data_IF_759500253103
#
_entry.id   IF_759500253103
#
_cell.length_a   1.000
_cell.length_b   1.000
_cell.length_c   1.000
_cell.angle_alpha   90.00
_cell.angle_beta   90.00
_cell.angle_gamma   90.00
#
_symmetry.space_group_name_H-M   'P 1'
#
loop_
_entity.id
_entity.type
_entity.pdbx_description
1 polymer ?
#
# COMPACT_ATOMS: atom_id res chain seq x y z
N UNK A 1 -11.40 0.98 19.67
CA UNK A 1 -10.82 0.03 20.85
C UNK A 1 -10.11 1.20 22.50
N UNK A 2 -10.16 0.65 23.30
CA UNK A 2 -10.22 1.35 24.68
C UNK A 2 -8.21 1.63 24.43
N UNK A 3 -7.47 0.98 24.21
CA UNK A 3 -6.10 0.71 24.13
C UNK A 3 -5.79 -0.03 22.51
N UNK A 4 -4.70 0.29 22.18
CA UNK A 4 -3.82 -0.24 21.52
C UNK A 4 -2.34 -1.26 21.78
N UNK A 5 -2.57 -2.39 21.77
CA UNK A 5 -1.13 -2.69 22.21
C UNK A 5 -0.05 -2.75 21.26
N UNK A 6 1.11 -2.13 21.06
CA UNK A 6 2.01 -2.16 20.44
C UNK A 6 3.09 -3.49 20.60
N UNK A 7 3.31 -4.51 19.65
CA UNK A 7 4.92 -5.26 19.81
C UNK A 7 5.77 -5.14 18.88
N UNK A 8 7.01 -4.91 19.46
CA UNK A 8 7.93 -4.23 18.72
C UNK A 8 8.83 -6.07 18.69
N UNK A 9 8.91 -6.41 17.54
CA UNK A 9 10.00 -7.50 17.45
C UNK A 9 11.46 -6.86 16.61
N UNK A 10 12.84 -6.91 17.20
CA UNK A 10 13.90 -6.29 17.01
C UNK A 10 15.10 -7.35 17.59
N UNK A 11 15.75 -8.04 16.49
CA UNK A 11 17.10 -8.41 16.76
C UNK A 11 16.51 -10.27 17.52
N UNK A 12 15.19 -10.88 17.42
CA UNK A 12 14.62 -11.99 18.22
C UNK A 12 14.44 -12.25 19.37
N UNK A 13 14.33 -9.93 19.50
CA UNK A 13 13.55 -9.94 21.51
C UNK A 13 12.10 -9.30 20.85
N UNK A 14 11.11 -9.18 21.70
CA UNK A 14 10.11 -8.64 21.86
C UNK A 14 10.03 -8.22 22.73
N UNK A 15 9.94 -6.42 22.67
CA UNK A 15 8.62 -5.44 23.61
C UNK A 15 7.75 -5.25 23.05
N UNK A 16 6.71 -4.99 24.16
CA UNK A 16 5.17 -5.24 24.11
C UNK A 16 5.17 -4.07 25.18
N UNK A 17 4.20 -2.75 24.37
CA UNK A 17 3.92 -1.56 25.44
C UNK A 17 2.24 -1.67 24.28
N UNK A 18 1.40 -0.52 25.69
CA UNK A 18 -0.18 -0.16 25.14
C UNK A 18 0.52 1.20 24.80
N UNK A 19 -0.79 1.68 24.48
CA UNK A 19 -1.02 3.30 24.46
C UNK A 19 -3.00 2.92 24.79
N UNK A 20 -2.76 3.38 25.46
CA UNK A 20 -4.87 4.14 25.86
C UNK A 20 -5.41 5.05 24.79
N UNK A 21 -6.12 4.39 23.85
CA UNK A 21 -6.90 5.10 22.60
C UNK A 21 -8.47 6.05 23.32
N UNK A 22 -8.22 7.23 23.42
CA UNK A 22 -8.97 7.88 23.76
C UNK A 22 -10.03 8.06 23.15
N UNK A 23 -11.69 8.23 23.52
CA UNK A 23 -12.92 8.48 23.03
C UNK A 23 -13.12 9.33 21.68
N UNK A 24 -12.09 10.49 21.68
CA UNK A 24 -11.90 11.41 20.50
C UNK A 24 -10.83 10.72 19.45
N UNK A 25 -9.95 9.90 19.50
CA UNK A 25 -9.07 9.39 18.75
C UNK A 25 -10.04 8.18 18.22
N UNK A 26 -10.58 7.40 18.94
CA UNK A 26 -11.42 6.53 18.40
C UNK A 26 -12.86 6.94 17.26
N UNK A 27 -13.51 8.19 17.85
CA UNK A 27 -14.18 8.73 16.71
C UNK A 27 -13.57 9.34 15.34
N UNK A 28 -12.55 9.99 15.90
CA UNK A 28 -11.49 10.46 14.31
C UNK A 28 -10.77 9.43 13.15
N UNK A 29 -10.31 8.10 14.45
CA UNK A 29 -10.31 6.67 13.21
C UNK A 29 -11.68 6.17 12.81
N UNK A 30 -13.18 6.04 13.36
CA UNK A 30 -13.81 5.88 12.52
C UNK A 30 -14.57 6.70 11.68
N UNK A 31 -14.57 8.47 12.00
CA UNK A 31 -14.61 9.23 10.82
C UNK A 31 -13.93 8.70 9.90
N UNK A 32 -12.18 8.76 9.54
CA UNK A 32 -11.30 8.46 8.78
C UNK A 32 -11.63 7.40 7.86
N UNK A 33 -12.26 6.61 8.75
CA UNK A 33 -13.09 5.00 7.92
C UNK A 33 -13.85 5.08 7.16
N UNK A 34 -15.08 5.90 7.58
CA UNK A 34 -16.42 6.30 6.63
C UNK A 34 -15.87 7.04 5.65
N UNK A 35 -14.59 8.12 5.76
CA UNK A 35 -14.51 9.23 4.47
C UNK A 35 -14.28 8.52 3.37
N UNK A 36 -12.97 7.06 3.96
CA UNK A 36 -12.33 6.31 2.71
C UNK A 36 -13.41 5.98 2.09
N UNK A 37 -14.58 5.67 2.79
CA UNK A 37 -15.98 4.38 2.35
C UNK A 37 -16.69 5.13 1.45
N UNK A 38 -16.71 6.92 1.39
CA UNK A 38 -17.40 7.56 0.82
C UNK A 38 -17.53 7.70 -0.50
N UNK A 39 -18.51 7.81 -1.58
CA UNK A 39 -18.81 7.87 -2.59
C UNK A 39 -17.83 9.09 -2.71
N UNK A 40 -18.06 10.18 -2.31
CA UNK A 40 -17.43 11.68 -2.23
C UNK A 40 -16.59 11.46 -1.01
N UNK A 41 -15.16 11.02 -1.41
CA UNK A 41 -14.55 11.70 -0.04
C UNK A 41 -13.68 12.88 0.31
N UNK A 42 -13.97 13.61 1.35
CA UNK A 42 -13.39 14.36 1.89
C UNK A 42 -11.58 14.29 1.51
N UNK A 43 -10.88 15.20 0.95
CA UNK A 43 -9.81 15.07 0.65
C UNK A 43 -8.99 15.69 1.38
N UNK A 44 -9.15 16.42 2.00
CA UNK A 44 -8.34 16.98 3.47
C UNK A 44 -8.58 16.25 4.57
N UNK A 45 -9.03 14.97 4.15
CA UNK A 45 -8.68 14.24 5.28
C UNK A 45 -8.18 12.61 5.17
N UNK A 46 -7.63 12.54 3.64
CA UNK A 46 -6.83 11.80 3.12
C UNK A 46 -5.64 11.68 4.26
N UNK A 47 -4.76 12.75 4.51
CA UNK A 47 -3.83 13.02 5.44
C UNK A 47 -4.14 12.87 7.24
N UNK A 48 -4.54 12.03 7.70
CA UNK A 48 -5.27 11.46 8.91
C UNK A 48 -4.86 12.61 10.09
N UNK A 49 -3.56 13.21 9.74
CA UNK A 49 -2.35 13.55 10.86
C UNK A 49 -2.48 15.17 10.41
N UNK A 50 -2.82 15.64 9.69
CA UNK A 50 -3.18 16.86 9.40
C UNK A 50 -4.97 17.00 9.29
N UNK A 51 -5.51 16.24 8.92
CA UNK A 51 -7.16 16.81 8.80
C UNK A 51 -7.99 16.04 9.95
N UNK A 52 -7.28 14.95 10.51
CA UNK A 52 -7.59 14.63 12.01
C UNK A 52 -7.06 14.62 12.70
N UNK A 53 -5.82 15.17 12.97
CA UNK A 53 -4.99 15.53 14.20
C UNK A 53 -4.45 14.13 14.92
N UNK A 54 -4.51 12.93 13.78
CA UNK A 54 -3.93 11.27 14.48
C UNK A 54 -3.23 12.02 13.93
N UNK A 55 -1.48 11.28 14.90
CA UNK A 55 -0.45 11.27 14.52
C UNK A 55 -0.43 9.64 15.08
N UNK A 56 1.27 9.20 14.70
CA UNK A 56 1.48 7.75 15.35
C UNK A 56 1.34 7.92 16.98
N UNK A 57 1.69 8.53 17.23
CA UNK A 57 1.91 8.73 18.83
C UNK A 57 0.49 8.55 20.00
N UNK A 58 -0.61 8.30 19.13
CA UNK A 58 -1.66 8.15 19.59
C UNK A 58 -2.20 6.29 19.41
N UNK A 59 -1.38 6.05 18.59
CA UNK A 59 -2.01 4.56 18.05
C UNK A 59 -0.62 3.64 18.46
N UNK A 60 0.88 4.17 18.96
CA UNK A 60 1.39 3.14 19.22
C UNK A 60 2.57 4.42 20.46
N UNK A 61 3.33 3.23 21.54
CA UNK A 61 3.72 4.03 22.60
C UNK A 61 4.87 4.96 21.88
N UNK A 62 5.17 6.22 22.38
CA UNK A 62 6.20 6.86 22.13
C UNK A 62 7.62 6.43 21.88
N UNK A 63 8.30 5.59 23.03
CA UNK A 63 8.87 5.41 22.89
C UNK A 63 9.57 3.96 22.37
N UNK A 64 8.83 3.05 22.09
CA UNK A 64 8.21 1.93 21.64
C UNK A 64 8.91 2.67 19.88
N UNK A 65 8.08 3.72 19.56
CA UNK A 65 8.55 3.84 18.00
C UNK A 65 9.65 4.71 17.58
N UNK A 66 9.75 5.30 18.60
CA UNK A 66 11.17 5.81 19.13
C UNK A 66 12.62 4.44 18.44
N UNK A 67 12.27 3.43 19.16
CA UNK A 67 13.58 2.23 19.34
C UNK A 67 13.12 1.46 17.86
N UNK A 68 11.84 1.63 17.47
CA UNK A 68 11.17 0.99 15.81
C UNK A 68 12.20 1.59 14.86
N UNK A 69 12.10 3.13 15.01
CA UNK A 69 12.59 4.65 13.85
C UNK A 69 13.96 4.15 13.70
N UNK A 70 15.21 3.44 14.56
CA UNK A 70 16.04 3.41 14.27
C UNK A 70 16.50 2.34 13.24
N UNK A 71 15.68 1.47 13.16
CA UNK A 71 15.66 0.58 11.94
C UNK A 71 16.20 0.60 10.67
N UNK A 72 16.88 0.30 9.60
CA UNK A 72 16.95 0.55 8.50
C UNK A 72 15.76 0.25 7.59
N UNK A 73 14.87 -0.13 8.37
CA UNK A 73 13.11 -0.60 7.69
C UNK A 73 13.05 -0.44 8.64
N UNK A 74 10.99 -0.55 8.52
CA UNK A 74 10.37 -0.40 9.22
C UNK A 74 9.07 -1.39 9.18
N UNK A 75 8.52 -2.70 8.82
CA UNK A 75 7.43 -3.32 8.97
C UNK A 75 6.44 -3.22 9.63
N UNK A 76 5.10 -2.78 9.36
CA UNK A 76 4.19 -2.71 10.46
C UNK A 76 2.85 -3.78 9.89
N UNK A 77 2.67 -4.46 11.42
CA UNK A 77 1.53 -5.03 10.71
C UNK A 77 0.04 -4.78 11.71
N UNK A 78 -0.60 -4.24 10.71
CA UNK A 78 -1.70 -3.35 11.59
C UNK A 78 -2.61 -4.62 12.28
N UNK A 79 -3.85 -4.06 12.78
CA UNK A 79 -5.02 -5.21 13.09
C UNK A 79 -6.36 -4.52 13.48
N UNK A 80 -6.81 -5.22 12.43
CA UNK A 80 -8.68 -4.55 12.10
C UNK A 80 -8.60 -3.20 11.20
N UNK A 81 -9.39 -2.05 12.13
CA UNK A 81 -9.17 -0.81 11.34
C UNK A 81 -8.09 -0.54 10.57
N UNK A 82 -6.42 -0.26 11.43
CA UNK A 82 -5.24 0.02 11.79
C UNK A 82 -5.23 0.01 9.87
N UNK A 83 -5.52 -1.38 9.58
CA UNK A 83 -5.16 -1.35 7.96
C UNK A 83 -5.20 -0.59 7.19
N UNK A 84 -6.70 0.55 7.48
CA UNK A 84 -6.76 1.65 6.90
C UNK A 84 -5.49 2.93 7.21
N UNK A 85 -5.40 2.95 7.92
CA UNK A 85 -4.37 3.89 8.29
C UNK A 85 -2.81 4.09 7.72
N UNK A 86 -2.79 5.25 7.23
CA UNK A 86 -1.48 5.29 5.96
C UNK A 86 0.12 5.66 7.13
N UNK A 87 0.04 4.72 7.52
CA UNK A 87 1.19 4.29 8.52
C UNK A 87 2.93 5.19 7.75
N UNK A 88 2.81 4.71 6.94
CA UNK A 88 4.46 5.83 6.37
C UNK A 88 3.97 6.88 6.82
N UNK A 89 2.89 7.45 6.36
CA UNK A 89 2.88 9.39 6.33
C UNK A 89 2.40 9.68 7.47
N UNK A 90 2.06 8.96 8.67
CA UNK A 90 1.72 9.21 10.29
C UNK A 90 2.86 10.30 10.52
N UNK A 91 2.17 11.12 11.36
CA UNK A 91 3.17 12.45 11.85
C UNK A 91 3.67 11.65 12.76
N UNK A 92 5.09 12.27 13.12
CA UNK A 92 5.92 11.75 14.74
C UNK A 92 6.67 13.20 14.86
N UNK A 93 6.65 13.87 16.00
CA UNK A 93 7.53 14.40 16.44
C UNK A 93 7.79 15.23 15.07
N UNK A 94 7.10 15.64 14.20
CA UNK A 94 6.88 16.79 13.04
C UNK A 94 7.78 16.32 12.00
N UNK A 95 7.81 15.49 11.51
CA UNK A 95 8.23 14.56 10.66
C UNK A 95 7.06 13.85 10.28
N UNK A 96 7.12 12.95 8.98
CA UNK A 96 6.06 11.67 8.71
C UNK A 96 7.05 10.26 8.92
N UNK A 97 6.46 9.66 9.29
CA UNK A 97 7.18 7.86 9.50
C UNK A 97 8.17 7.73 8.51
N UNK A 98 7.57 7.56 6.93
CA UNK A 98 9.07 7.62 5.85
C UNK A 98 9.97 8.67 5.74
N UNK A 99 10.01 9.62 6.87
CA UNK A 99 11.50 10.39 6.92
C UNK A 99 12.55 9.52 7.39
N UNK A 100 12.23 8.73 8.72
CA UNK A 100 12.74 7.85 9.35
C UNK A 100 13.79 6.93 8.94
N UNK A 101 12.63 6.02 8.29
CA UNK A 101 12.90 4.81 7.28
C UNK A 101 12.07 4.36 6.91
N UNK A 102 12.62 3.91 5.42
CA UNK A 102 11.36 2.93 4.60
C UNK A 102 10.39 2.45 5.87
N UNK A 103 9.09 2.87 5.25
CA UNK A 103 7.92 1.76 6.12
C UNK A 103 7.15 0.23 5.09
N UNK A 104 7.38 -0.89 5.57
CA UNK A 104 6.33 -1.36 4.49
C UNK A 104 5.27 -1.63 5.43
N UNK A 105 3.80 -2.44 5.00
CA UNK A 105 2.82 -2.76 5.66
C UNK A 105 3.00 -4.38 5.38
N UNK A 106 2.48 -5.08 6.22
CA UNK A 106 2.06 -6.86 5.96
C UNK A 106 0.67 -6.73 6.55
N UNK A 107 -0.01 -7.40 5.78
CA UNK A 107 -1.88 -7.94 6.40
C UNK A 107 -1.59 -8.72 7.48
N UNK A 108 -0.63 -9.56 7.75
CA UNK A 108 -0.46 -10.28 8.96
C UNK A 108 1.25 -10.35 9.22
N UNK A 109 1.62 -11.15 10.40
CA UNK A 109 2.73 -11.37 10.81
C UNK A 109 3.04 -12.51 9.92
N UNK A 110 2.56 -13.51 9.36
CA UNK A 110 2.81 -14.76 9.19
C UNK A 110 3.49 -14.03 7.43
N UNK A 111 3.22 -13.54 7.14
CA UNK A 111 3.67 -12.64 5.63
C UNK A 111 5.14 -12.38 5.33
N UNK A 112 5.81 -12.41 6.76
CA UNK A 112 6.98 -12.24 7.09
C UNK A 112 8.09 -13.42 6.86
N UNK A 113 7.77 -14.45 6.42
CA UNK A 113 8.47 -15.68 5.63
C UNK A 113 8.60 -15.37 4.42
N UNK A 114 7.68 -14.64 3.81
CA UNK A 114 7.27 -14.33 2.49
C UNK A 114 8.42 -13.34 1.13
N UNK A 115 8.90 -12.27 2.46
CA UNK A 115 9.75 -11.31 2.49
C UNK A 115 11.13 -11.48 2.10
N UNK A 116 11.45 -12.81 2.44
CA UNK A 116 12.69 -13.08 1.90
C UNK A 116 13.37 -13.42 0.21
N UNK A 117 11.63 -13.12 -0.60
CA UNK A 117 11.84 -13.70 -2.02
C UNK A 117 12.89 -12.69 -2.59
N UNK A 118 13.91 -13.14 -3.39
CA UNK A 118 14.99 -12.62 -4.44
C UNK A 118 14.47 -11.88 -5.08
N UNK A 119 14.58 -10.45 -4.99
CA UNK A 119 14.20 -9.81 -6.50
C UNK A 119 15.13 -9.93 -7.35
N UNK A 120 14.46 -10.44 -8.68
CA UNK A 120 15.45 -10.42 -10.22
C UNK A 120 16.05 -8.66 -10.18
N UNK A 121 17.99 -9.06 -9.99
CA UNK A 121 18.45 -7.97 -10.51
C UNK A 121 18.01 -7.59 -12.08
N UNK A 122 17.71 -7.66 -12.90
CA UNK A 122 17.26 -7.87 -14.26
C UNK A 122 15.79 -8.13 -14.68
N UNK A 123 15.06 -6.99 -13.51
CA UNK A 123 13.69 -7.11 -13.48
C UNK A 123 12.73 -6.85 -14.80
N UNK A 124 12.27 -8.06 -15.46
CA UNK A 124 11.31 -7.88 -16.22
C UNK A 124 9.81 -7.39 -16.38
N UNK A 125 8.99 -6.54 -17.12
CA UNK A 125 7.88 -6.40 -16.63
C UNK A 125 6.50 -7.37 -17.83
N UNK A 126 5.82 -7.37 -17.13
CA UNK A 126 4.67 -7.41 -17.66
C UNK A 126 3.54 -6.61 -17.34
N UNK A 127 2.74 -6.19 -18.68
CA UNK A 127 1.58 -4.80 -18.81
C UNK A 127 0.19 -4.88 -18.78
N UNK A 128 -0.24 -4.83 -17.99
CA UNK A 128 -2.03 -4.01 -18.19
C UNK A 128 -2.73 -3.37 -17.53
N UNK A 129 -3.52 -2.72 -18.41
CA UNK A 129 -4.33 -1.45 -17.72
C UNK A 129 -4.81 -1.04 -18.51
N UNK A 130 -5.31 0.43 -18.47
CA UNK A 130 -6.21 1.07 -19.65
C UNK A 130 -7.39 0.16 -19.94
N UNK A 131 -8.32 -0.53 -19.38
CA UNK A 131 -9.04 -1.47 -19.81
C UNK A 131 -10.32 -0.67 -20.42
N UNK A 132 -11.22 -1.14 -21.33
CA UNK A 132 -12.39 -1.07 -21.76
C UNK A 132 -13.80 -1.14 -20.91
N UNK A 133 -13.94 0.10 -20.24
CA UNK A 133 -15.40 0.34 -19.16
C UNK A 133 -16.55 0.44 -20.43
N UNK A 134 -16.29 0.43 -21.20
CA UNK A 134 -17.56 0.92 -22.02
C UNK A 134 -19.27 0.16 -21.64
N UNK A 135 -18.70 -1.01 -21.36
CA UNK A 135 -19.92 -2.24 -20.44
C UNK A 135 -20.27 -1.54 -19.37
N UNK A 136 -19.46 -0.62 -18.58
CA UNK A 136 -19.66 -0.33 -16.86
C UNK A 136 -19.78 1.39 -16.85
N UNK A 137 -20.94 2.12 -17.48
CA UNK A 137 -21.56 3.08 -17.45
C UNK A 137 -21.32 4.03 -16.11
N UNK A 138 -20.96 3.89 -14.85
CA UNK A 138 -20.85 4.25 -13.71
C UNK A 138 -19.21 4.29 -13.55
N UNK A 139 -18.37 3.80 -14.23
CA UNK A 139 -16.75 4.23 -14.21
C UNK A 139 -16.27 5.19 -15.76
N UNK A 140 -15.89 6.07 -15.09
CA UNK A 140 -15.14 6.72 -16.13
C UNK A 140 -13.82 6.23 -16.53
N UNK A 141 -13.14 6.04 -17.74
CA UNK A 141 -11.66 5.82 -17.93
C UNK A 141 -10.64 7.11 -17.26
N UNK A 142 -9.81 6.20 -17.34
CA UNK A 142 -9.01 6.87 -16.15
C UNK A 142 -7.50 7.36 -17.53
N UNK A 143 -7.70 8.81 -17.21
CA UNK A 143 -7.29 9.38 -18.13
C UNK A 143 -5.88 9.26 -18.76
N UNK A 144 -4.89 9.24 -18.02
CA UNK A 144 -3.42 8.76 -17.78
C UNK A 144 -3.08 7.30 -17.93
N UNK A 145 -3.59 5.91 -17.47
CA UNK A 145 -3.59 4.91 -17.47
C UNK A 145 -3.03 4.61 -18.87
N UNK A 146 -3.77 4.70 -20.19
CA UNK A 146 -2.91 4.13 -21.43
C UNK A 146 -1.20 5.35 -21.79
N UNK A 147 -1.25 6.38 -21.05
CA UNK A 147 0.21 6.92 -21.16
C UNK A 147 1.67 6.38 -20.51
N UNK A 148 0.79 6.29 -19.15
CA UNK A 148 1.31 5.77 -18.09
C UNK A 148 1.81 4.11 -18.99
N UNK A 149 1.21 3.14 -18.77
CA UNK A 149 1.47 1.99 -19.26
C UNK A 149 2.58 1.71 -20.93
N UNK A 150 2.31 3.08 -21.56
CA UNK A 150 2.97 3.84 -22.83
C UNK A 150 5.02 4.16 -22.39
N UNK A 151 4.59 4.61 -21.14
CA UNK A 151 5.96 5.26 -20.95
C UNK A 151 6.96 4.14 -20.05
N UNK A 152 5.57 3.18 -19.16
CA UNK A 152 6.92 2.00 -18.85
C UNK A 152 6.94 0.86 -20.04
N UNK A 153 6.54 0.53 -20.50
CA UNK A 153 6.64 0.04 -22.03
C UNK A 153 8.16 0.38 -22.72
N UNK A 154 8.12 1.42 -22.99
CA UNK A 154 9.02 2.42 -23.81
C UNK A 154 10.10 2.43 -22.86
N UNK A 155 10.53 2.29 -21.79
CA UNK A 155 11.44 1.97 -20.89
C UNK A 155 12.28 0.72 -20.85
N UNK A 156 11.32 -0.09 -21.01
CA UNK A 156 11.56 -1.94 -20.65
C UNK A 156 11.95 -2.54 -21.92
N UNK A 157 11.10 -1.81 -22.98
CA UNK A 157 11.32 -2.56 -24.49
C UNK A 157 12.40 -2.12 -25.25
N UNK A 158 13.66 -0.97 -24.56
CA UNK A 158 14.70 -0.58 -25.12
C UNK A 158 15.75 -1.91 -24.40
N UNK A 159 15.67 -2.22 -23.51
CA UNK A 159 16.28 -3.57 -22.57
C UNK A 159 16.06 -5.38 -22.94
N UNK A 160 14.84 -5.39 -23.89
CA UNK A 160 14.26 -6.50 -23.88
C UNK A 160 13.56 -7.10 -22.97
N UNK A 161 12.91 -6.31 -22.22
CA UNK A 161 12.23 -6.78 -20.87
C UNK A 161 11.05 -6.75 -20.29
N UNK A 162 10.37 -6.84 -21.50
CA UNK A 162 8.50 -7.33 -21.65
C UNK A 162 8.51 -8.12 -21.50
N UNK A 163 7.56 -9.13 -20.34
CA UNK A 163 7.24 -10.67 -20.35
C UNK A 163 5.89 -9.96 -21.10
N UNK A 164 5.27 -11.03 -22.13
CA UNK A 164 4.37 -11.46 -22.88
C UNK A 164 3.90 -10.07 -23.63
N UNK A 165 2.68 -9.89 -23.91
CA UNK A 165 1.67 -8.86 -24.52
C UNK A 165 1.72 -7.63 -23.87
N UNK A 166 1.62 -6.41 -24.12
CA UNK A 166 1.48 -5.24 -23.22
C UNK A 166 -0.20 -5.37 -23.84
N UNK A 167 -1.10 -5.36 -22.66
CA UNK A 167 -2.60 -5.64 -23.00
C UNK A 167 -3.45 -4.30 -22.14
N UNK A 168 -3.86 -3.73 -22.74
CA UNK A 168 -5.00 -2.59 -22.75
C UNK A 168 -6.23 -2.78 -23.43
N UNK A 169 -7.31 -1.39 -23.21
CA UNK A 169 -8.29 -1.22 -23.81
C UNK A 169 -9.48 -3.20 -23.78
N UNK A 170 -9.61 -3.51 -24.52
CA UNK A 170 -10.88 -5.07 -24.92
C UNK A 170 -9.96 -5.59 -24.25
N UNK A 171 -8.35 -6.21 -24.14
CA UNK A 171 -7.65 -7.49 -23.98
C UNK A 171 -7.08 -7.00 -22.28
N UNK A 172 -7.42 -6.11 -21.63
CA UNK A 172 -7.16 -5.97 -20.33
C UNK A 172 -7.87 -6.38 -19.46
N UNK A 173 -8.42 -7.67 -19.49
CA UNK A 173 -9.25 -8.11 -18.50
C UNK A 173 -8.58 -9.38 -17.85
N UNK A 174 -9.56 -10.15 -16.80
CA UNK A 174 -8.88 -11.19 -16.00
C UNK A 174 -7.93 -12.25 -16.25
N UNK A 175 -8.73 -12.57 -17.92
CA UNK A 175 -7.80 -13.52 -18.50
C UNK A 175 -6.64 -13.22 -19.23
N UNK A 176 -6.65 -12.00 -19.44
CA UNK A 176 -5.22 -11.61 -19.66
C UNK A 176 -4.45 -10.63 -18.48
N UNK A 177 -5.14 -11.29 -17.56
CA UNK A 177 -4.02 -10.51 -16.02
C UNK A 177 -3.16 -12.32 -15.76
N UNK A 178 -4.61 -12.93 -15.99
CA UNK A 178 -3.66 -15.01 -15.41
C UNK A 178 -3.01 -15.16 -16.94
N UNK A 179 -3.06 -15.08 -17.98
CA UNK A 179 -1.80 -15.02 -18.81
C UNK A 179 -0.64 -14.62 -18.71
N UNK A 180 -1.02 -12.99 -18.39
CA UNK A 180 0.45 -12.75 -17.89
C UNK A 180 1.24 -13.21 -16.76
N UNK A 181 0.42 -13.63 -15.56
CA UNK A 181 1.16 -13.86 -14.01
C UNK A 181 1.57 -15.42 -14.16
N UNK A 182 0.64 -16.20 -15.13
CA UNK A 182 1.16 -17.71 -15.79
C UNK A 182 2.35 -17.49 -16.75
N UNK A 183 2.69 -16.67 -17.05
CA UNK A 183 3.73 -16.27 -18.61
C UNK A 183 4.89 -17.38 -17.61
N UNK A 184 5.67 -17.73 -18.69
CA UNK A 184 6.88 -18.32 -18.23
C UNK A 184 8.01 -17.64 -18.14
N UNK A 185 8.03 -16.56 -18.04
CA UNK A 185 9.19 -15.20 -17.51
C UNK A 185 8.69 -14.50 -16.58
N UNK A 186 7.51 -14.53 -15.99
CA UNK A 186 6.94 -13.96 -14.64
C UNK A 186 7.50 -14.14 -13.48
N UNK A 187 7.98 -15.22 -13.08
CA UNK A 187 9.44 -15.20 -11.97
C UNK A 187 9.91 -14.36 -11.58
N UNK A 188 10.34 -13.38 -10.81
CA UNK A 188 11.16 -12.66 -9.85
C UNK A 188 10.64 -11.23 -11.20
N UNK A 189 9.85 -11.19 -12.01
CA UNK A 189 9.34 -9.98 -12.45
C UNK A 189 8.57 -9.26 -12.13
N UNK A 190 8.33 -8.04 -12.67
CA UNK A 190 6.76 -6.95 -12.41
C UNK A 190 6.08 -6.87 -12.32
N UNK A 191 4.57 -7.21 -12.54
CA UNK A 191 3.72 -7.08 -12.92
C UNK A 191 3.11 -5.68 -12.87
N UNK A 192 2.75 -4.99 -13.78
CA UNK A 192 2.06 -3.66 -13.43
C UNK A 192 0.98 -3.27 -13.77
N UNK A 193 -0.08 -3.02 -12.87
CA UNK A 193 -1.54 -3.11 -12.77
C UNK A 193 -2.04 -1.38 -13.19
N UNK A 194 -2.53 -0.81 -14.17
CA UNK A 194 -3.16 0.22 -14.21
C UNK A 194 -4.76 -0.23 -14.66
N UNK A 195 -5.98 0.14 -13.29
CA UNK A 195 -7.08 0.09 -13.45
C UNK A 195 -7.91 0.70 -11.96
N UNK A 196 -9.04 0.83 -12.65
CA UNK A 196 -9.82 1.05 -11.42
C UNK A 196 -9.82 -0.15 -10.39
N UNK A 197 -9.73 0.42 -8.71
CA UNK A 197 -9.61 -0.89 -7.68
C UNK A 197 -11.20 -0.68 -7.19
N UNK A 198 -11.58 -2.02 -7.26
CA UNK A 198 -12.78 -2.34 -6.29
C UNK A 198 -12.37 -2.51 -5.09
N UNK A 199 -12.85 -1.96 -3.85
CA UNK A 199 -13.51 -2.80 -2.56
C UNK A 199 -14.31 -3.76 -2.29
N UNK A 200 -13.66 -4.64 -2.19
CA UNK A 200 -15.27 -5.64 -2.41
C UNK A 200 -14.92 -6.33 -0.93
#
# INVERSE_FOLDING_TARGET
PDQVVAVLLKERKSTVASVEVSEEINSRLKCYQRNLQSELPDQNLYDISVGLAVGAKHLVPPELLRQALQAKELIVVPHGPLHLVPWASLSFNNKRLFEYCPIGVLPNLSCILNLGADFSTRSKVALIGSPDYGELSFVNRLPNAEKEIEMIKQKYSERGRIIGNVLTGANAREKGFWELANHKDAEGGILHIACHGAQR
#
